data_IF_865815637295
#
_entry.id   IF_865815637295
#
_cell.length_a   1.000
_cell.length_b   1.000
_cell.length_c   1.000
_cell.angle_alpha   90.00
_cell.angle_beta   90.00
_cell.angle_gamma   90.00
#
_symmetry.space_group_name_H-M   'P 1'
#
loop_
_entity.id
_entity.type
_entity.pdbx_description
1 polymer ?
#
# COMPACT_ATOMS: atom_id res chain seq x y z
N UNK A 1 -12.16 -11.26 -3.76
CA UNK A 1 -11.15 -11.12 -3.49
C UNK A 1 -10.39 -9.51 -2.65
N UNK A 2 -9.50 -9.75 -2.47
CA UNK A 2 -9.20 -8.77 -1.68
C UNK A 2 -8.11 -8.13 -2.12
N UNK A 3 -6.98 -6.82 -2.62
CA UNK A 3 -5.63 -6.53 -3.03
C UNK A 3 -4.82 -5.49 -1.41
N UNK A 4 -4.14 -5.80 -1.34
CA UNK A 4 -2.76 -5.37 -0.38
C UNK A 4 -2.17 -4.71 -1.36
N UNK A 5 -2.07 -3.00 -0.99
CA UNK A 5 -1.17 -2.63 -2.11
C UNK A 5 0.44 -2.38 -1.42
N UNK A 6 1.48 -3.04 -1.98
CA UNK A 6 2.53 -2.80 -1.25
C UNK A 6 3.72 -1.63 -1.56
N UNK A 7 4.29 -1.02 -0.50
CA UNK A 7 5.60 -0.32 -1.24
C UNK A 7 6.71 0.18 -0.17
N UNK A 8 7.50 0.68 -0.58
CA UNK A 8 8.88 0.73 0.16
C UNK A 8 9.37 2.34 0.44
N UNK A 9 9.00 3.19 1.05
CA UNK A 9 8.46 4.88 0.81
C UNK A 9 10.41 5.42 0.02
N UNK A 10 11.48 5.18 0.72
CA UNK A 10 12.68 5.71 0.17
C UNK A 10 12.77 5.27 -1.32
N UNK A 11 12.18 4.50 -2.40
CA UNK A 11 12.46 3.85 -3.50
C UNK A 11 12.03 4.98 -4.38
N UNK A 12 12.72 5.63 -5.40
CA UNK A 12 12.49 6.94 -6.05
C UNK A 12 11.97 6.29 -7.74
N UNK A 13 12.93 5.43 -8.21
CA UNK A 13 12.86 4.56 -9.39
C UNK A 13 12.50 3.64 -9.88
N UNK A 14 11.85 2.16 -10.54
CA UNK A 14 11.70 1.08 -10.88
C UNK A 14 12.69 0.24 -10.80
N UNK A 15 13.03 -0.60 -10.09
CA UNK A 15 13.82 -1.51 -9.96
C UNK A 15 14.64 -1.91 -11.26
N UNK A 16 15.88 -1.23 -11.13
CA UNK A 16 16.59 -1.61 -12.65
C UNK A 16 16.46 -0.59 -13.71
N UNK A 17 15.39 0.37 -13.24
CA UNK A 17 15.02 0.93 -14.27
C UNK A 17 15.09 2.47 -13.59
N UNK A 18 16.58 3.48 -13.77
CA UNK A 18 16.49 4.72 -12.84
C UNK A 18 16.20 5.89 -13.36
N UNK A 19 15.37 5.35 -14.65
CA UNK A 19 15.01 6.59 -15.31
C UNK A 19 13.00 6.27 -15.38
N UNK A 20 12.42 5.50 -14.35
CA UNK A 20 11.53 5.50 -14.78
C UNK A 20 10.79 5.48 -12.98
N UNK A 21 10.73 7.02 -12.59
CA UNK A 21 9.73 6.93 -11.49
C UNK A 21 8.96 6.01 -11.01
N UNK A 22 8.63 5.68 -9.61
CA UNK A 22 7.44 5.20 -9.59
C UNK A 22 6.14 5.46 -9.69
N UNK A 23 5.11 5.33 -9.91
CA UNK A 23 4.25 5.96 -10.15
C UNK A 23 3.17 6.52 -8.57
N UNK A 24 2.28 7.18 -8.37
CA UNK A 24 1.76 7.50 -7.17
C UNK A 24 0.66 6.42 -6.51
N UNK A 25 0.89 6.30 -5.59
CA UNK A 25 0.04 4.86 -4.75
C UNK A 25 -1.36 4.58 -5.40
N UNK A 26 -2.28 5.62 -5.24
CA UNK A 26 -3.61 5.42 -5.74
C UNK A 26 -3.63 5.34 -7.01
N UNK A 27 -2.63 5.88 -8.07
CA UNK A 27 -2.64 5.72 -9.34
C UNK A 27 -2.59 4.22 -9.40
N UNK A 28 -1.90 3.41 -8.66
CA UNK A 28 -1.47 2.14 -8.86
C UNK A 28 -2.39 0.67 -8.29
N UNK A 29 -3.10 1.90 -7.35
CA UNK A 29 -4.19 1.04 -6.85
C UNK A 29 -5.74 0.53 -7.56
N UNK A 30 -5.75 1.93 -8.21
CA UNK A 30 -6.62 2.04 -9.42
C UNK A 30 -7.02 0.94 -10.28
N UNK A 31 -5.34 1.00 -10.87
CA UNK A 31 -4.81 0.51 -12.34
C UNK A 31 -4.99 -1.45 -12.31
N UNK A 32 -4.25 -1.69 -10.46
CA UNK A 32 -4.66 -2.83 -10.31
C UNK A 32 -6.21 -3.42 -10.27
N UNK A 33 -7.09 -2.63 -9.41
CA UNK A 33 -8.52 -3.08 -9.12
C UNK A 33 -8.86 -3.16 -10.64
N UNK A 34 -8.88 -1.98 -11.50
CA UNK A 34 -9.20 -1.92 -13.05
C UNK A 34 -8.71 -3.40 -13.47
N UNK A 35 -7.64 -3.81 -13.41
CA UNK A 35 -7.08 -5.07 -14.42
C UNK A 35 -8.04 -6.57 -13.31
N UNK A 36 -7.65 -6.26 -12.00
CA UNK A 36 -9.04 -7.09 -11.58
C UNK A 36 -10.11 -7.82 -11.25
N UNK A 37 -10.71 -6.28 -12.23
CA UNK A 37 -11.83 -6.57 -12.22
C UNK A 37 -12.22 -7.16 -13.32
N UNK A 38 -11.74 -7.73 -13.97
CA UNK A 38 -11.94 -8.83 -15.09
C UNK A 38 -12.59 -9.86 -14.47
N UNK A 39 -11.95 -10.42 -13.60
CA UNK A 39 -12.25 -11.79 -12.95
C UNK A 39 -13.54 -11.80 -11.93
N UNK A 40 -13.53 -10.57 -10.93
CA UNK A 40 -13.95 -10.34 -9.87
C UNK A 40 -14.57 -8.63 -9.86
N UNK A 41 -15.65 -8.78 -10.32
CA UNK A 41 -16.22 -6.97 -10.39
C UNK A 41 -16.24 -6.41 -9.21
N UNK A 42 -16.35 -7.25 -8.11
CA UNK A 42 -16.76 -6.93 -6.45
C UNK A 42 -15.04 -6.51 -6.01
N UNK A 43 -14.17 -7.14 -6.54
CA UNK A 43 -12.41 -6.70 -5.94
C UNK A 43 -12.55 -5.34 -5.55
N UNK A 44 -11.16 -5.24 -4.01
CA UNK A 44 -11.72 -4.05 -3.60
C UNK A 44 -9.68 -3.69 -3.11
N UNK A 45 -9.02 -2.71 -2.54
CA UNK A 45 -8.17 -2.85 -2.10
C UNK A 45 -8.81 -2.88 -0.82
N UNK A 46 -7.71 -3.29 0.04
CA UNK A 46 -8.44 -3.73 1.56
C UNK A 46 -7.39 -2.86 2.28
N UNK A 47 -6.07 -2.66 2.13
CA UNK A 47 -4.72 -1.70 2.88
C UNK A 47 -3.79 -1.43 2.14
N UNK A 48 -3.00 -0.98 2.71
CA UNK A 48 -1.09 -0.82 2.18
C UNK A 48 -0.17 -1.31 3.09
N UNK A 49 0.52 -2.32 2.66
CA UNK A 49 1.75 -2.51 3.32
C UNK A 49 2.98 -2.24 3.18
N UNK A 50 3.95 -1.03 3.86
CA UNK A 50 4.62 -0.19 3.71
C UNK A 50 5.85 -0.74 4.66
N UNK A 51 6.71 -1.20 3.85
CA UNK A 51 8.06 -1.32 4.16
C UNK A 51 8.96 -0.12 5.05
N UNK A 52 9.06 0.38 6.14
CA UNK A 52 9.42 1.04 6.21
C UNK A 52 10.41 0.85 7.01
N UNK A 53 11.50 -0.24 6.98
CA UNK A 53 12.57 -0.83 7.14
C UNK A 53 13.84 0.36 7.23
N UNK A 54 14.13 0.86 6.15
CA UNK A 54 14.80 2.10 5.99
C UNK A 54 14.45 3.71 6.34
N UNK A 55 13.09 3.71 7.77
CA UNK A 55 12.88 4.96 8.16
C UNK A 55 13.17 4.82 9.63
N UNK A 56 13.52 5.96 10.36
CA UNK A 56 13.56 5.37 12.17
C UNK A 56 11.85 5.45 12.36
N UNK A 57 11.64 5.16 13.90
CA UNK A 57 10.22 4.68 14.42
C UNK A 57 8.93 5.84 13.93
N UNK A 58 9.88 7.23 14.45
CA UNK A 58 8.54 8.44 14.40
C UNK A 58 8.47 8.62 12.67
N UNK A 59 9.76 8.76 11.82
CA UNK A 59 9.00 9.07 10.51
C UNK A 59 8.11 7.66 9.90
N UNK A 60 8.32 6.92 10.23
CA UNK A 60 8.12 6.03 10.00
C UNK A 60 6.11 5.95 10.10
N UNK A 61 6.06 5.98 11.32
CA UNK A 61 4.89 6.40 12.17
C UNK A 61 4.25 7.31 11.39
N UNK A 62 4.65 8.25 11.55
CA UNK A 62 3.98 9.60 10.55
C UNK A 62 3.92 9.31 9.25
N UNK A 63 4.18 8.29 8.35
CA UNK A 63 4.57 8.16 7.27
C UNK A 63 2.87 7.33 7.16
N UNK A 64 3.10 6.10 8.15
CA UNK A 64 1.94 5.50 7.64
C UNK A 64 0.97 6.03 8.18
N UNK A 65 0.50 7.31 8.96
CA UNK A 65 -0.86 7.84 8.83
C UNK A 65 -1.31 8.56 8.25
N UNK A 66 -0.24 9.54 7.55
CA UNK A 66 -0.44 10.58 6.34
C UNK A 66 -0.91 9.49 5.25
N UNK A 67 0.09 8.36 5.08
CA UNK A 67 -0.69 7.51 3.62
C UNK A 67 -2.01 6.90 4.18
N UNK A 68 -2.58 6.26 5.14
CA UNK A 68 -3.72 5.89 5.33
C UNK A 68 -4.62 7.19 5.21
N UNK A 69 -4.40 8.56 5.86
CA UNK A 69 -5.45 9.83 5.77
C UNK A 69 -5.53 10.02 3.86
N UNK A 70 -4.70 9.89 3.32
CA UNK A 70 -4.38 10.34 1.91
C UNK A 70 -5.25 8.88 0.95
N UNK A 71 -5.23 8.21 1.30
CA UNK A 71 -6.07 7.19 0.64
C UNK A 71 -7.42 6.42 1.22
N UNK A 72 -7.58 6.92 2.49
CA UNK A 72 -8.54 6.42 3.23
C UNK A 72 -8.59 4.69 3.20
N UNK A 73 -7.38 4.49 3.33
CA UNK A 73 -7.37 2.70 3.70
C UNK A 73 -6.13 2.43 4.80
N UNK A 74 -6.52 1.48 5.81
CA UNK A 74 -5.43 1.18 6.34
C UNK A 74 -4.01 1.07 6.00
N UNK A 75 -2.95 1.87 6.43
CA UNK A 75 -1.76 1.74 6.23
C UNK A 75 -0.52 0.94 7.20
N UNK A 76 -0.30 -0.18 6.81
CA UNK A 76 0.17 -0.93 7.90
C UNK A 76 1.79 -1.46 7.70
N UNK A 77 2.74 -1.36 8.36
CA UNK A 77 4.20 -1.55 8.77
C UNK A 77 4.41 -3.48 8.78
N UNK A 78 4.24 -4.29 8.09
CA UNK A 78 3.48 -5.56 8.49
C UNK A 78 4.45 -6.40 9.71
N UNK A 79 5.47 -5.62 9.70
CA UNK A 79 7.08 -6.20 10.63
C UNK A 79 6.85 -4.91 11.94
N UNK A 80 6.77 -3.89 11.53
CA UNK A 80 6.81 -2.90 12.60
C UNK A 80 5.21 -3.16 13.72
N UNK A 81 4.24 -3.23 13.03
CA UNK A 81 2.94 -2.43 13.35
C UNK A 81 1.61 -3.99 13.52
N UNK A 82 2.26 -5.16 12.62
CA UNK A 82 1.54 -5.81 12.57
C UNK A 82 0.31 -5.55 11.29
N UNK A 83 -0.36 -6.78 11.02
CA UNK A 83 -0.89 -6.61 10.09
C UNK A 83 -2.73 -6.66 10.15
N UNK A 84 -3.13 -6.86 11.77
CA UNK A 84 -4.26 -6.77 12.12
C UNK A 84 -5.33 -5.86 11.12
N UNK A 85 -4.91 -4.42 11.07
CA UNK A 85 -5.89 -3.39 10.34
C UNK A 85 -6.32 -3.76 9.12
N UNK A 86 -5.70 -4.53 8.62
CA UNK A 86 -5.76 -4.76 6.93
C UNK A 86 -6.61 -5.76 7.10
N UNK A 87 -6.24 -6.93 8.34
CA UNK A 87 -6.78 -8.36 7.79
C UNK A 87 -9.06 -8.33 8.56
N UNK A 88 -9.03 -7.21 9.02
CA UNK A 88 -10.02 -6.96 10.15
C UNK A 88 -11.27 -6.62 8.64
N UNK A 89 -10.10 -6.03 7.90
CA UNK A 89 -11.31 -5.53 6.79
C UNK A 89 -11.21 -6.91 5.26
N UNK A 90 -10.98 -8.16 5.69
CA UNK A 90 -11.36 -9.23 5.36
C UNK A 90 -12.12 -10.06 5.65
N UNK A 91 -12.74 -10.12 6.68
CA UNK A 91 -14.02 -10.34 7.36
C UNK A 91 -15.24 -9.58 7.44
N UNK A 92 -15.81 -9.94 5.93
CA UNK A 92 -16.77 -9.48 5.63
C UNK A 92 -17.79 -10.22 5.09
#
# INVERSE_FOLDING_TARGET
DALVMCHEPTRKHMRGLPDYPLPDLRLCIERNIEAAQLTNPAVRCVGVSVNTGALDTATARDYLRQTADQLSLPCVDPVRTGVEAIVDRLAG
#
